data_IF_366663377719
#
_entry.id   IF_366663377719
#
_cell.length_a   1.000
_cell.length_b   1.000
_cell.length_c   1.000
_cell.angle_alpha   90.00
_cell.angle_beta   90.00
_cell.angle_gamma   90.00
#
_symmetry.space_group_name_H-M   'P 1'
#
loop_
_entity.id
_entity.type
_entity.pdbx_description
1 polymer ?
#
# COMPACT_ATOMS: atom_id res chain seq x y z
N UNK A 1 30.89 -10.71 -7.28
CA UNK A 1 31.72 -10.07 -6.27
C UNK A 1 33.32 -11.06 -6.24
N UNK A 2 33.37 -12.11 -6.03
CA UNK A 2 34.50 -13.24 -5.86
C UNK A 2 35.20 -12.74 -7.05
N UNK A 3 34.81 -13.00 -8.43
CA UNK A 3 36.21 -13.03 -9.31
C UNK A 3 36.70 -11.47 -9.75
N UNK A 4 35.49 -10.39 -9.66
CA UNK A 4 36.43 -9.26 -9.33
C UNK A 4 37.31 -8.53 -8.55
N UNK A 5 37.19 -9.39 -7.46
CA UNK A 5 37.98 -9.26 -6.43
C UNK A 5 39.72 -10.24 -6.29
N UNK A 6 39.47 -11.21 -7.14
CA UNK A 6 40.12 -11.90 -7.39
C UNK A 6 41.69 -11.56 -8.31
N UNK A 7 40.35 -10.46 -9.79
CA UNK A 7 41.17 -10.13 -10.97
C UNK A 7 41.92 -9.11 -10.11
N UNK A 8 41.28 -8.20 -8.82
CA UNK A 8 42.32 -7.05 -8.25
C UNK A 8 43.30 -7.66 -7.87
N UNK A 9 42.89 -8.88 -6.54
CA UNK A 9 44.33 -9.15 -5.90
C UNK A 9 45.34 -10.22 -6.79
N UNK A 10 44.78 -10.52 -7.68
CA UNK A 10 45.98 -10.68 -8.63
C UNK A 10 46.57 -9.52 -9.24
N UNK A 11 45.98 -8.84 -9.39
CA UNK A 11 46.76 -7.45 -10.36
C UNK A 11 47.46 -7.09 -9.29
N UNK A 12 47.29 -6.58 -7.61
CA UNK A 12 47.75 -6.25 -6.99
C UNK A 12 49.50 -7.04 -6.48
N UNK A 13 48.97 -8.17 -6.26
CA UNK A 13 50.14 -9.43 -6.27
C UNK A 13 51.92 -9.18 -7.38
N UNK A 14 50.80 -9.06 -8.75
CA UNK A 14 51.47 -9.51 -10.06
C UNK A 14 52.32 -7.67 -10.01
N UNK A 15 51.63 -6.77 -9.07
CA UNK A 15 52.70 -5.34 -9.05
C UNK A 15 52.24 -5.03 -10.83
N UNK A 16 50.88 -4.83 -11.04
CA UNK A 16 51.01 -4.34 -12.68
C UNK A 16 50.97 -2.94 -12.46
N UNK A 17 51.67 -2.17 -13.04
CA UNK A 17 51.48 -0.56 -13.41
C UNK A 17 50.26 -0.16 -12.99
N UNK A 18 50.51 0.83 -12.22
CA UNK A 18 48.89 1.80 -12.54
C UNK A 18 48.68 2.34 -14.09
N UNK A 19 47.68 1.70 -14.28
CA UNK A 19 46.91 1.69 -15.55
C UNK A 19 45.18 1.69 -15.81
N UNK A 20 44.92 2.66 -16.72
CA UNK A 20 43.20 2.92 -16.81
C UNK A 20 42.35 1.72 -16.43
N UNK A 21 42.81 0.73 -16.64
CA UNK A 21 42.01 -0.42 -16.87
C UNK A 21 42.28 -0.94 -15.16
N UNK A 22 42.98 -0.60 -14.47
CA UNK A 22 43.03 -1.17 -12.67
C UNK A 22 42.64 -0.18 -11.90
N UNK A 23 42.51 0.93 -12.38
CA UNK A 23 41.77 2.40 -11.77
C UNK A 23 39.89 1.50 -11.85
N UNK A 24 39.43 1.63 -13.05
CA UNK A 24 38.19 1.30 -13.49
C UNK A 24 37.84 -0.29 -12.61
N UNK A 25 38.83 -1.24 -12.85
CA UNK A 25 38.50 -2.56 -11.61
C UNK A 25 38.26 -2.28 -10.65
N UNK A 26 39.01 -1.20 -9.93
CA UNK A 26 38.86 -0.68 -8.44
C UNK A 26 37.63 0.15 -8.20
N UNK A 27 37.48 0.75 -8.99
CA UNK A 27 35.92 1.20 -9.20
C UNK A 27 34.51 0.11 -8.87
N UNK A 28 34.84 -0.21 -10.25
CA UNK A 28 34.02 -1.49 -10.24
C UNK A 28 33.85 -2.07 -9.11
N UNK A 29 34.56 -2.55 -8.40
CA UNK A 29 35.01 -3.31 -7.41
C UNK A 29 34.15 -2.88 -5.99
N UNK A 30 34.36 -1.70 -5.90
CA UNK A 30 33.76 -0.51 -4.76
C UNK A 30 32.80 -0.04 -4.79
N UNK A 31 32.22 0.01 -6.52
CA UNK A 31 30.30 -0.02 -6.71
C UNK A 31 29.44 -1.15 -6.18
N UNK A 32 30.12 -2.51 -6.66
CA UNK A 32 29.51 -3.73 -6.61
C UNK A 32 29.54 -3.89 -5.22
N UNK A 33 30.41 -3.62 -4.07
CA UNK A 33 30.45 -3.66 -2.61
C UNK A 33 29.12 -2.47 -1.79
N UNK A 34 29.53 -1.38 -2.20
CA UNK A 34 28.54 -0.34 -1.69
C UNK A 34 27.04 -1.25 -2.51
N UNK A 35 26.46 -1.75 -3.45
CA UNK A 35 25.56 -2.27 -4.25
C UNK A 35 25.12 -3.20 -3.13
N UNK A 36 26.27 -4.17 -3.21
CA UNK A 36 25.66 -5.43 -2.03
C UNK A 36 25.48 -5.11 -0.65
N UNK A 37 26.12 -4.03 -0.15
CA UNK A 37 25.26 -3.56 1.56
C UNK A 37 24.14 -3.13 1.36
N UNK A 38 23.71 -2.05 0.18
CA UNK A 38 22.88 -1.43 0.40
C UNK A 38 21.99 -2.54 0.07
N UNK A 39 21.73 -3.65 -1.03
CA UNK A 39 21.09 -5.12 -1.05
C UNK A 39 20.71 -5.94 0.12
N UNK A 40 21.81 -5.94 0.66
CA UNK A 40 21.82 -6.32 2.54
C UNK A 40 21.20 -5.48 3.42
N UNK A 41 21.45 -4.29 3.57
CA UNK A 41 20.39 -3.54 4.34
C UNK A 41 18.43 -3.76 3.72
N UNK A 42 18.28 -3.82 2.44
CA UNK A 42 16.90 -3.77 1.97
C UNK A 42 16.30 -5.15 2.49
N UNK A 43 17.43 -6.15 2.36
CA UNK A 43 16.51 -7.13 2.38
C UNK A 43 16.65 -7.40 4.30
N UNK A 44 17.45 -6.94 5.11
CA UNK A 44 17.16 -7.44 6.77
C UNK A 44 16.28 -6.44 7.14
N UNK A 45 16.12 -5.19 6.59
CA UNK A 45 14.63 -4.48 6.83
C UNK A 45 13.01 -5.48 6.71
N UNK A 46 13.33 -5.89 5.56
CA UNK A 46 11.81 -6.83 5.31
C UNK A 46 11.96 -7.75 6.17
N UNK A 47 13.05 -8.23 6.92
CA UNK A 47 12.93 -9.31 7.06
C UNK A 47 12.86 -9.33 8.91
N UNK A 48 12.95 -7.71 9.40
CA UNK A 48 13.14 -7.33 10.71
C UNK A 48 11.29 -6.91 11.29
N UNK A 49 10.86 -5.88 10.42
CA UNK A 49 9.09 -5.82 10.14
C UNK A 49 8.11 -6.83 10.22
N UNK A 50 8.63 -8.54 10.07
CA UNK A 50 8.02 -9.78 10.51
C UNK A 50 8.14 -9.58 11.73
N UNK A 51 8.91 -9.31 12.92
CA UNK A 51 8.80 -9.56 14.21
C UNK A 51 9.01 -8.16 14.87
N UNK A 52 7.37 -7.82 15.14
CA UNK A 52 7.17 -6.93 15.86
C UNK A 52 7.70 -5.50 16.02
N UNK A 53 7.02 -3.80 15.85
CA UNK A 53 7.19 -3.30 16.69
C UNK A 53 6.82 -1.77 15.80
N UNK A 54 5.41 -1.10 16.41
CA UNK A 54 5.18 0.18 17.00
C UNK A 54 6.95 0.62 17.40
N UNK A 55 7.40 1.87 16.32
CA UNK A 55 8.52 2.40 17.08
C UNK A 55 8.63 3.56 16.17
N UNK A 56 7.74 4.48 16.53
CA UNK A 56 7.74 6.07 16.08
C UNK A 56 9.57 6.48 15.77
N UNK A 57 9.71 6.43 14.46
CA UNK A 57 11.01 7.35 13.69
C UNK A 57 10.69 7.38 12.20
N UNK A 58 10.30 8.69 12.00
CA UNK A 58 9.93 9.26 10.31
C UNK A 58 11.75 8.89 9.98
N UNK A 59 11.47 7.19 9.29
CA UNK A 59 13.29 6.74 8.79
C UNK A 59 12.49 7.45 7.11
N UNK A 60 13.09 7.71 6.67
CA UNK A 60 13.52 8.01 5.06
C UNK A 60 12.90 6.76 4.54
N UNK A 61 11.49 6.63 4.11
CA UNK A 61 11.12 5.48 3.68
C UNK A 61 11.91 5.67 2.17
N UNK A 62 12.38 4.33 1.37
CA UNK A 62 12.81 3.99 0.20
C UNK A 62 11.40 4.68 -0.77
N UNK A 63 11.93 5.17 -1.76
CA UNK A 63 10.63 5.77 -3.03
C UNK A 63 11.22 4.33 -3.85
N UNK A 64 9.76 3.84 -4.17
CA UNK A 64 9.63 3.27 -5.87
C UNK A 64 10.63 3.57 -6.61
N UNK A 65 10.63 4.88 -6.97
CA UNK A 65 12.26 5.20 -8.47
C UNK A 65 13.41 4.89 -7.82
N UNK A 66 13.83 5.09 -6.31
CA UNK A 66 15.22 4.79 -6.04
C UNK A 66 15.43 3.47 -5.78
N UNK A 67 13.99 2.24 -5.59
CA UNK A 67 14.28 1.33 -5.68
C UNK A 67 14.27 0.63 -7.44
N UNK A 68 13.44 1.15 -8.08
CA UNK A 68 13.94 0.85 -9.48
C UNK A 68 15.09 1.23 -10.24
N UNK A 69 15.68 2.29 -10.11
CA UNK A 69 17.13 2.83 -10.25
C UNK A 69 18.46 2.13 -9.18
N UNK A 70 18.06 1.06 -8.26
CA UNK A 70 18.99 0.28 -7.70
C UNK A 70 18.95 -0.84 -8.08
N UNK A 71 17.47 -1.09 -8.68
CA UNK A 71 17.74 -2.72 -9.44
C UNK A 71 18.62 -2.81 -10.48
N UNK A 72 18.27 -1.19 -11.36
CA UNK A 72 18.92 -0.97 -12.80
C UNK A 72 20.04 -1.88 -12.51
N UNK A 73 20.27 -0.16 -11.81
CA UNK A 73 22.40 -0.17 -11.04
C UNK A 73 22.79 -1.71 -10.94
N UNK A 74 22.15 -2.91 -9.51
CA UNK A 74 22.49 -3.88 -9.39
C UNK A 74 22.24 -5.15 -10.78
N UNK A 75 21.72 -5.07 -12.18
CA UNK A 75 22.29 -5.53 -12.83
C UNK A 75 23.03 -4.40 -14.42
N UNK A 76 23.60 -3.01 -13.82
CA UNK A 76 24.46 -3.10 -14.70
C UNK A 76 26.11 -3.27 -14.47
N UNK A 77 25.85 -3.49 -12.98
CA UNK A 77 27.48 -4.31 -12.67
C UNK A 77 27.88 -5.50 -13.53
N UNK A 78 29.18 -5.32 -13.46
CA UNK A 78 29.65 -6.67 -14.33
C UNK A 78 29.72 -7.36 -13.14
N UNK A 79 29.13 -7.66 -12.50
CA UNK A 79 29.15 -8.92 -11.42
C UNK A 79 28.13 -9.14 -11.14
N UNK A 80 27.44 -10.56 -10.41
CA UNK A 80 26.62 -11.27 -10.11
C UNK A 80 26.78 -10.72 -8.52
N UNK A 81 25.89 -10.44 -7.58
CA UNK A 81 25.43 -9.79 -6.12
C UNK A 81 24.40 -11.06 -5.73
N UNK A 82 24.78 -11.74 -4.73
CA UNK A 82 23.65 -12.56 -4.35
C UNK A 82 22.35 -12.31 -4.19
N UNK A 83 22.31 -11.11 -3.35
CA UNK A 83 21.21 -10.27 -2.90
C UNK A 83 20.31 -9.71 -3.96
N UNK A 84 20.93 -9.59 -5.41
CA UNK A 84 19.46 -9.36 -6.65
C UNK A 84 18.91 -9.29 -6.17
N UNK A 85 18.24 -11.15 -6.67
CA UNK A 85 16.87 -11.88 -6.87
C UNK A 85 15.81 -11.45 -5.45
N UNK A 86 16.66 -10.97 -4.10
CA UNK A 86 15.78 -10.37 -2.88
C UNK A 86 15.24 -9.12 -3.28
N UNK A 87 16.03 -8.18 -4.22
CA UNK A 87 15.67 -7.03 -4.45
C UNK A 87 14.93 -7.06 -5.50
N UNK A 88 14.90 -7.25 -6.60
CA UNK A 88 14.16 -7.77 -7.64
C UNK A 88 12.57 -7.98 -7.29
N UNK A 89 12.70 -9.07 -6.23
CA UNK A 89 11.52 -9.42 -6.02
C UNK A 89 10.72 -8.91 -5.23
N UNK A 90 11.46 -7.83 -4.18
CA UNK A 90 10.86 -7.00 -3.79
C UNK A 90 10.13 -5.83 -4.32
N UNK A 91 11.16 -5.35 -5.78
CA UNK A 91 10.47 -4.69 -6.71
C UNK A 91 9.04 -5.30 -7.19
N UNK A 92 9.07 -6.53 -7.76
CA UNK A 92 8.08 -7.38 -8.41
C UNK A 92 7.11 -7.28 -7.92
N UNK A 93 7.28 -7.04 -6.00
CA UNK A 93 6.01 -7.29 -5.09
C UNK A 93 5.43 -5.62 -5.25
N UNK A 94 6.23 -4.78 -5.06
CA UNK A 94 5.87 -3.48 -5.18
C UNK A 94 4.90 -3.13 -6.45
N UNK A 95 5.18 -3.93 -7.66
CA UNK A 95 4.87 -3.49 -9.28
C UNK A 95 3.61 -4.12 -8.71
N UNK A 96 3.59 -5.46 -8.47
CA UNK A 96 2.30 -6.23 -8.25
C UNK A 96 1.05 -5.55 -7.34
N UNK A 97 1.83 -4.78 -6.09
CA UNK A 97 0.98 -3.86 -5.50
C UNK A 97 0.43 -2.67 -6.28
N UNK A 98 1.31 -2.03 -6.60
CA UNK A 98 0.81 -1.06 -7.28
C UNK A 98 -0.61 -1.28 -8.49
N UNK A 99 -0.16 -2.24 -9.64
CA UNK A 99 -1.25 -2.79 -10.39
C UNK A 99 -2.85 -3.38 -9.97
N UNK A 100 -2.61 -3.85 -8.37
CA UNK A 100 -3.94 -4.53 -7.84
C UNK A 100 -4.59 -3.21 -7.01
N UNK A 101 -3.60 -2.35 -6.75
CA UNK A 101 -4.54 -0.93 -6.13
C UNK A 101 -5.33 -0.16 -6.78
N UNK A 102 -4.35 -0.02 -8.08
CA UNK A 102 -5.18 0.46 -9.48
C UNK A 102 -6.43 -0.28 -9.73
N UNK A 103 -6.21 -1.42 -9.70
CA UNK A 103 -7.47 -2.33 -10.11
C UNK A 103 -8.46 -1.75 -9.15
N UNK A 104 -8.16 -2.27 -7.87
CA UNK A 104 -9.01 -2.09 -6.82
C UNK A 104 -9.75 -0.46 -6.37
N UNK A 105 -9.43 0.52 -6.70
CA UNK A 105 -9.20 1.88 -7.27
C UNK A 105 -10.47 2.06 -8.22
N UNK A 106 -10.21 0.89 -9.22
CA UNK A 106 -11.18 1.47 -10.40
C UNK A 106 -12.80 0.40 -10.43
N UNK A 107 -12.86 -0.45 -9.80
CA UNK A 107 -13.79 -1.25 -9.19
C UNK A 107 -14.85 -0.12 -8.81
N UNK A 108 -15.98 -0.14 -9.55
CA UNK A 108 -17.77 0.76 -9.18
C UNK A 108 -18.04 0.42 -7.62
N UNK A 109 -17.57 -0.77 -7.23
CA UNK A 109 -18.11 -0.86 -5.96
C UNK A 109 -16.65 -1.12 -5.11
N UNK A 110 -16.60 -0.51 -4.27
CA UNK A 110 -15.09 -0.54 -3.32
C UNK A 110 -15.32 -1.87 -2.39
N UNK A 111 -14.58 -2.64 -2.13
CA UNK A 111 -14.38 -4.10 -1.81
C UNK A 111 -13.44 -3.51 -0.24
N UNK A 112 -14.35 -4.08 1.02
CA UNK A 112 -13.35 -3.82 1.99
C UNK A 112 -12.36 -4.83 2.37
N UNK A 113 -12.76 -5.83 2.42
CA UNK A 113 -11.73 -7.22 2.64
C UNK A 113 -10.92 -7.49 1.16
N UNK A 114 -10.70 -6.66 -0.06
CA UNK A 114 -10.12 -6.74 -1.26
C UNK A 114 -8.98 -5.56 -0.67
N UNK A 115 -9.23 -4.43 -0.34
CA UNK A 115 -8.78 -2.88 0.12
C UNK A 115 -7.86 -3.27 1.27
N UNK A 116 -8.02 -4.24 2.29
CA UNK A 116 -7.54 -4.02 3.70
C UNK A 116 -6.46 -5.15 3.45
N UNK A 117 -6.58 -6.35 2.92
CA UNK A 117 -5.06 -7.47 1.90
C UNK A 117 -4.62 -6.48 1.32
N UNK A 118 -4.82 -5.42 0.88
CA UNK A 118 -3.97 -4.81 0.17
C UNK A 118 -3.32 -3.49 0.55
N UNK A 119 -3.87 -2.81 2.02
CA UNK A 119 -3.19 -1.93 2.77
C UNK A 119 -1.94 -2.71 3.88
N UNK A 120 -2.52 -4.47 4.25
CA UNK A 120 -1.80 -5.26 4.86
C UNK A 120 -0.47 -5.54 4.06
N UNK A 121 -0.71 -5.94 2.53
CA UNK A 121 0.75 -5.73 1.88
C UNK A 121 1.46 -5.00 1.52
N UNK A 122 0.82 -3.28 1.42
CA UNK A 122 1.49 -2.42 1.44
C UNK A 122 2.46 -1.99 2.75
N UNK A 123 1.49 -2.16 3.59
CA UNK A 123 2.29 -2.08 5.20
C UNK A 123 3.64 -2.84 5.48
N UNK A 124 3.46 -4.19 4.62
CA UNK A 124 4.98 -5.00 4.32
C UNK A 124 5.86 -4.45 3.42
N UNK A 125 5.36 -3.48 2.70
CA UNK A 125 6.81 -3.31 2.11
C UNK A 125 7.47 -2.43 2.45
N UNK A 126 8.98 -2.27 2.26
CA UNK A 126 9.71 -1.07 3.13
C UNK A 126 9.48 -0.03 2.38
N UNK A 127 8.53 0.30 1.93
CA UNK A 127 8.92 1.80 0.68
C UNK A 127 7.48 2.50 0.68
N UNK A 128 8.00 4.01 -0.07
CA UNK A 128 7.24 4.46 0.24
C UNK A 128 6.12 4.22 -1.32
N UNK A 129 4.66 4.01 -0.48
CA UNK A 129 3.66 3.64 -1.85
C UNK A 129 2.77 5.07 -1.60
N UNK A 130 1.89 5.83 -2.53
CA UNK A 130 1.32 6.58 -2.82
C UNK A 130 -0.02 6.52 -3.07
N UNK A 131 0.01 5.07 -2.97
CA UNK A 131 -1.50 4.75 -3.08
C UNK A 131 -1.89 4.21 -1.87
N UNK A 132 -1.33 3.94 -1.03
CA UNK A 132 -1.12 3.71 0.82
C UNK A 132 -2.89 5.13 1.23
N UNK A 133 -2.86 6.32 1.31
CA UNK A 133 -3.56 7.20 1.42
C UNK A 133 -4.97 6.78 1.17
N UNK A 134 -4.40 6.86 -0.62
CA UNK A 134 -5.74 6.51 -1.32
C UNK A 134 -6.62 5.05 -1.08
N UNK A 135 -5.95 4.37 -1.37
CA UNK A 135 -6.71 2.84 -0.48
C UNK A 135 -7.45 2.85 0.76
N UNK A 136 -6.61 3.48 1.78
CA UNK A 136 -7.12 4.27 2.84
C UNK A 136 -8.94 4.78 3.29
N UNK A 137 -8.64 5.93 2.24
CA UNK A 137 -10.32 6.48 1.93
C UNK A 137 -11.28 5.48 1.28
N UNK A 138 -10.81 4.89 0.37
CA UNK A 138 -11.80 3.80 -0.47
C UNK A 138 -11.86 2.78 0.78
N UNK A 139 -11.31 1.93 1.86
CA UNK A 139 -11.86 1.61 2.58
C UNK A 139 -12.68 1.99 3.78
N UNK A 140 -12.49 2.94 3.86
CA UNK A 140 -13.36 4.15 4.67
C UNK A 140 -15.08 3.71 3.70
N UNK A 141 -14.75 4.10 2.61
CA UNK A 141 -16.13 4.00 1.55
C UNK A 141 -16.76 2.92 1.53
N UNK A 142 -15.73 1.53 1.40
CA UNK A 142 -16.19 0.24 1.37
C UNK A 142 -16.71 -0.37 3.06
N UNK A 143 -16.23 0.28 3.73
CA UNK A 143 -16.73 -0.13 5.38
C UNK A 143 -17.77 0.84 5.81
N UNK A 144 -18.03 1.78 5.02
CA UNK A 144 -19.85 2.61 5.27
C UNK A 144 -20.89 1.92 4.58
N UNK A 145 -20.45 1.47 3.58
CA UNK A 145 -21.00 1.19 2.76
C UNK A 145 -22.08 -0.40 3.12
N UNK A 146 -20.48 -1.02 3.77
CA UNK A 146 -20.84 -2.66 4.63
C UNK A 146 -22.09 -2.17 5.53
N UNK A 147 -21.77 -0.97 6.18
CA UNK A 147 -22.57 -0.60 7.67
C UNK A 147 -23.81 -0.70 7.13
N UNK A 148 -23.95 0.26 6.15
CA UNK A 148 -25.28 0.47 5.76
C UNK A 148 -26.31 -0.41 5.07
N UNK A 149 -25.68 -1.60 4.61
CA UNK A 149 -26.05 -2.99 3.78
C UNK A 149 -26.27 -3.80 4.77
N UNK A 150 -25.39 -4.29 6.05
CA UNK A 150 -25.72 -4.49 7.42
C UNK A 150 -27.58 -4.14 8.02
N UNK A 151 -27.31 -2.80 8.12
CA UNK A 151 -28.30 -1.91 8.50
C UNK A 151 -29.62 -2.27 8.06
N UNK A 152 -29.53 -2.11 6.74
CA UNK A 152 -30.65 -2.62 6.06
C UNK A 152 -30.85 -3.94 5.77
N UNK A 153 -30.20 -5.08 6.29
CA UNK A 153 -30.27 -6.42 5.95
C UNK A 153 -31.25 -6.40 6.97
N UNK A 154 -31.35 -5.91 8.10
CA UNK A 154 -32.52 -6.11 9.40
C UNK A 154 -33.54 -5.45 9.70
N UNK A 155 -34.78 -5.47 9.25
CA UNK A 155 -35.44 -4.73 9.94
C UNK A 155 -35.79 -4.20 11.10
N UNK A 156 -35.68 -5.10 11.85
CA UNK A 156 -35.33 -4.04 13.14
C UNK A 156 -34.78 -3.35 13.70
N UNK A 157 -33.65 -3.30 12.91
CA UNK A 157 -32.59 -2.54 13.21
C UNK A 157 -32.35 -1.00 12.83
N UNK A 158 -33.40 -1.08 11.27
CA UNK A 158 -33.35 -0.40 10.38
C UNK A 158 -34.62 0.99 11.45
N UNK A 159 -34.00 1.72 12.29
CA UNK A 159 -34.51 2.79 12.85
C UNK A 159 -34.50 4.32 12.50
N UNK A 160 -35.16 5.39 12.84
CA UNK A 160 -35.34 6.96 12.42
C UNK A 160 -33.35 7.32 12.64
N UNK A 161 -32.90 6.63 14.16
CA UNK A 161 -32.09 6.85 14.61
C UNK A 161 -30.76 6.38 13.80
N UNK A 162 -30.72 5.07 13.72
CA UNK A 162 -30.38 4.42 12.91
C UNK A 162 -29.88 5.37 11.59
N UNK A 163 -30.67 5.28 10.96
CA UNK A 163 -30.58 5.75 9.72
C UNK A 163 -29.95 6.94 9.54
N UNK A 164 -30.37 8.13 10.72
CA UNK A 164 -29.58 9.56 10.95
C UNK A 164 -27.86 9.59 11.22
N UNK A 165 -27.70 8.53 12.00
CA UNK A 165 -26.18 8.39 12.18
C UNK A 165 -25.56 7.63 11.04
N UNK A 166 -26.50 7.18 10.13
CA UNK A 166 -25.36 6.57 8.96
C UNK A 166 -25.21 7.40 8.04
N UNK A 167 -25.93 8.15 7.89
CA UNK A 167 -25.96 9.76 7.05
C UNK A 167 -24.97 10.52 7.64
N UNK A 168 -25.15 11.03 8.93
CA UNK A 168 -23.82 11.64 9.53
C UNK A 168 -22.43 10.91 9.24
N UNK A 169 -22.09 9.56 9.61
CA UNK A 169 -21.27 8.80 9.26
C UNK A 169 -20.30 9.03 7.91
N UNK A 170 -21.53 9.25 6.85
CA UNK A 170 -21.36 9.23 5.46
C UNK A 170 -20.71 10.43 4.98
N UNK A 171 -21.54 11.83 5.49
CA UNK A 171 -20.94 12.75 4.68
C UNK A 171 -19.80 13.26 4.92
N UNK A 172 -18.61 12.75 5.61
CA UNK A 172 -17.31 13.29 5.94
C UNK A 172 -16.40 12.25 5.00
N UNK A 173 -17.03 11.32 4.21
CA UNK A 173 -16.54 10.39 3.44
C UNK A 173 -15.89 10.89 2.28
N UNK A 174 -15.11 10.60 1.36
CA UNK A 174 -14.87 11.05 -0.12
C UNK A 174 -15.55 10.73 -0.88
N UNK A 175 -16.27 11.71 -1.95
CA UNK A 175 -16.87 11.35 -3.16
C UNK A 175 -16.80 9.99 -3.64
N UNK A 176 -17.95 9.14 -4.04
CA UNK A 176 -17.93 8.30 -4.62
C UNK A 176 -19.18 7.88 -5.22
N UNK A 177 -19.20 7.28 -6.55
CA UNK A 177 -20.34 7.08 -6.98
C UNK A 177 -21.39 5.87 -6.16
N UNK A 178 -20.99 5.32 -5.77
CA UNK A 178 -21.33 4.07 -4.38
C UNK A 178 -22.28 4.97 -3.50
N UNK A 179 -21.44 5.59 -2.83
CA UNK A 179 -21.59 6.26 -1.77
C UNK A 179 -22.67 7.29 -1.51
N UNK A 180 -22.12 8.01 -2.56
CA UNK A 180 -23.70 9.23 -2.99
C UNK A 180 -25.05 8.06 -3.28
N UNK A 181 -24.87 7.04 -4.02
CA UNK A 181 -25.91 6.29 -3.93
C UNK A 181 -26.62 5.95 -3.18
N UNK A 182 -25.89 5.08 -2.43
CA UNK A 182 -26.50 4.49 -0.85
C UNK A 182 -26.56 5.71 -0.09
N UNK A 183 -26.25 6.82 -0.38
CA UNK A 183 -26.46 7.88 0.83
C UNK A 183 -27.74 8.64 -0.03
N UNK A 184 -28.33 8.38 -1.26
CA UNK A 184 -29.51 8.66 -1.71
C UNK A 184 -30.53 7.96 -1.09
N UNK A 185 -30.42 6.69 -0.88
CA UNK A 185 -31.53 5.53 -0.88
C UNK A 185 -31.91 5.77 0.52
N UNK A 186 -30.49 6.23 1.38
CA UNK A 186 -31.02 5.90 3.08
C UNK A 186 -32.00 7.77 3.05
N UNK A 187 -31.73 8.52 2.73
CA UNK A 187 -32.34 9.89 2.81
C UNK A 187 -33.87 9.85 2.10
N UNK A 188 -34.21 8.81 1.01
CA UNK A 188 -35.28 8.70 0.90
C UNK A 188 -36.50 7.75 1.76
N UNK A 189 -35.62 7.06 2.39
CA UNK A 189 -35.83 5.86 3.41
C UNK A 189 -36.01 6.85 4.46
N UNK A 190 -35.18 7.70 5.21
CA UNK A 190 -35.78 8.11 6.06
C UNK A 190 -36.84 9.70 5.81
N UNK A 191 -37.27 9.67 4.74
CA UNK A 191 -38.20 10.62 4.50
C UNK A 191 -39.74 9.65 4.79
N UNK A 192 -39.52 8.86 4.03
CA UNK A 192 -40.40 7.72 4.24
C UNK A 192 -40.50 7.65 5.52
N UNK A 193 -40.15 7.17 6.56
CA UNK A 193 -40.10 6.55 7.44
C UNK A 193 -40.70 7.70 8.63
N UNK A 194 -40.20 9.20 8.61
CA UNK A 194 -40.68 10.16 9.18
C UNK A 194 -41.86 10.95 9.25
N UNK A 195 -42.34 10.45 7.86
CA UNK A 195 -44.08 10.19 7.31
C UNK A 195 -44.90 9.65 7.47
N UNK A 196 -44.46 7.81 7.63
CA UNK A 196 -45.27 7.31 8.56
C UNK A 196 -45.26 7.26 9.96
N UNK A 197 -44.34 7.79 11.03
CA UNK A 197 -44.28 8.12 12.08
C UNK A 197 -45.06 9.30 12.42
N UNK A 198 -45.36 10.51 11.47
CA UNK A 198 -46.53 11.18 11.73
C UNK A 198 -47.93 10.89 11.87
N UNK A 199 -47.99 10.04 10.68
CA UNK A 199 -49.51 10.03 10.37
C UNK A 199 -49.65 8.79 11.59
N UNK A 200 -48.69 8.37 11.92
CA UNK A 200 -49.30 7.48 13.53
C UNK A 200 -49.23 8.11 14.18
N UNK A 201 -49.19 9.44 14.42
CA UNK A 201 -48.60 10.14 15.76
C UNK A 201 -50.38 10.88 15.70
N UNK A 202 -50.63 11.61 14.69
CA UNK A 202 -52.16 11.89 13.95
C UNK A 202 -53.12 10.99 14.51
N UNK A 203 -52.91 9.63 14.31
CA UNK A 203 -53.96 8.69 14.35
C UNK A 203 -54.41 8.30 16.18
N UNK A 204 -53.16 8.74 16.54
CA UNK A 204 -52.83 8.18 17.93
C UNK A 204 -53.71 9.59 18.90
N UNK A 205 -53.44 10.53 18.42
CA UNK A 205 -54.30 11.88 18.82
C UNK A 205 -55.62 12.20 18.20
N UNK A 206 -56.03 11.53 17.52
CA UNK A 206 -57.50 11.20 16.92
C UNK A 206 -58.55 10.77 17.65
N UNK A 207 -57.76 9.70 19.02
CA UNK A 207 -58.52 9.04 19.72
C UNK A 207 -58.77 9.69 21.27
#
# INVERSE_FOLDING_TARGET
LCQLKTGLEEAEEKKFPENDLLRQLRVAVKEAETCASIAQLLVSRKQRNRSKSEGGKTRTKLTVHELKAFVHQLYSLPCVISQTRLVKELLDSVEEFHERSKEALSDEIPDSSKLQLLLELGSGLDVELQELPRLKQHLQQARWLDEVNLALSDPATVTLDAMKKLIDSGIGLAPHGAVEKAMADLQELLTVSERWEEKAKVCLQAR
#
